data_IF_407764781382
#
_entry.id   IF_407764781382
#
_cell.length_a   1.000
_cell.length_b   1.000
_cell.length_c   1.000
_cell.angle_alpha   90.00
_cell.angle_beta   90.00
_cell.angle_gamma   90.00
#
_symmetry.space_group_name_H-M   'P 1'
#
loop_
_entity.id
_entity.type
_entity.pdbx_description
1 polymer ?
#
# COMPACT_ATOMS: atom_id res chain seq x y z
N UNK A 1 20.40 14.37 -8.41
CA UNK A 1 20.72 13.23 -6.84
C UNK A 1 19.57 13.41 -6.03
N UNK A 2 18.80 12.50 -5.98
CA UNK A 2 17.78 12.88 -4.45
C UNK A 2 18.75 13.18 -3.37
N UNK A 3 18.75 14.35 -2.79
CA UNK A 3 19.16 14.34 -1.37
C UNK A 3 18.65 13.43 -0.41
N UNK A 4 19.36 13.00 0.41
CA UNK A 4 19.22 12.64 1.44
C UNK A 4 17.90 13.27 2.61
N UNK A 5 17.07 13.00 2.77
CA UNK A 5 16.07 14.18 3.77
C UNK A 5 15.82 12.89 4.97
N UNK A 6 16.76 13.19 6.05
CA UNK A 6 16.51 11.81 7.24
C UNK A 6 15.62 12.17 8.14
N UNK A 7 15.16 13.44 8.03
CA UNK A 7 13.98 13.94 9.01
C UNK A 7 12.80 13.56 8.40
N UNK A 8 12.58 14.12 6.75
CA UNK A 8 11.32 13.76 6.03
C UNK A 8 10.89 12.33 6.46
N UNK A 9 11.97 11.60 5.75
CA UNK A 9 11.54 9.84 6.15
C UNK A 9 11.40 9.52 7.85
N UNK A 10 12.08 10.13 8.39
CA UNK A 10 11.73 9.70 9.66
C UNK A 10 10.22 10.19 10.55
N UNK A 11 9.65 11.58 10.39
CA UNK A 11 8.28 11.69 10.24
C UNK A 11 6.94 10.89 9.58
N UNK A 12 7.44 10.72 7.93
CA UNK A 12 6.63 10.16 7.58
C UNK A 12 6.65 8.44 8.49
N UNK A 13 7.33 8.17 8.58
CA UNK A 13 7.80 7.07 9.12
C UNK A 13 6.82 6.63 10.47
N UNK A 14 7.02 7.62 11.26
CA UNK A 14 6.32 8.08 12.41
C UNK A 14 4.79 8.07 12.72
N UNK A 15 4.78 8.81 11.69
CA UNK A 15 3.02 9.13 11.41
C UNK A 15 2.43 8.13 10.66
N UNK A 16 3.14 7.10 9.89
CA UNK A 16 2.57 5.65 9.51
C UNK A 16 2.61 5.05 10.25
N UNK A 17 3.46 4.56 11.11
CA UNK A 17 3.32 3.72 12.21
C UNK A 17 2.19 4.42 13.45
N UNK A 18 2.34 5.36 13.57
CA UNK A 18 1.13 6.01 14.81
C UNK A 18 -0.10 5.60 14.46
N UNK A 19 -0.40 5.97 12.79
CA UNK A 19 -1.73 5.48 12.28
C UNK A 19 -2.36 4.17 12.26
N UNK A 20 -0.94 2.53 11.95
CA UNK A 20 -1.30 1.76 11.96
C UNK A 20 -1.39 1.49 13.71
N UNK A 21 -0.67 1.90 14.69
CA UNK A 21 -1.09 1.68 15.91
C UNK A 21 -2.45 2.17 16.27
N UNK A 22 -3.26 3.17 15.97
CA UNK A 22 -4.45 4.06 16.39
C UNK A 22 -4.97 3.08 15.65
N UNK A 23 -5.11 2.45 14.44
CA UNK A 23 -6.24 1.54 13.80
C UNK A 23 -6.72 0.37 14.81
N UNK A 24 -5.09 -0.31 14.98
CA UNK A 24 -5.15 -1.57 15.78
C UNK A 24 -5.80 -1.02 17.36
N UNK A 25 -5.60 -0.15 17.92
CA UNK A 25 -6.10 0.21 19.04
C UNK A 25 -7.33 0.29 19.11
N UNK A 26 -8.03 0.53 17.98
CA UNK A 26 -9.28 1.16 18.20
C UNK A 26 -10.55 0.10 17.56
N UNK A 27 -9.50 -0.36 16.52
CA UNK A 27 -10.79 -1.76 15.90
C UNK A 27 -9.91 -3.17 16.17
N UNK A 28 -8.52 -3.19 17.03
CA UNK A 28 -8.48 -4.79 16.77
C UNK A 28 -8.00 -5.16 15.83
N UNK A 29 -7.69 -4.66 14.94
CA UNK A 29 -7.58 -5.17 13.36
C UNK A 29 -5.95 -4.86 12.76
N UNK A 30 -5.42 -5.28 12.36
CA UNK A 30 -4.22 -5.08 11.79
C UNK A 30 -4.08 -4.09 10.40
N UNK A 31 -3.49 -2.98 10.57
CA UNK A 31 -3.41 -1.98 9.03
C UNK A 31 -2.88 -3.56 7.91
N UNK A 32 -3.68 -3.55 6.80
CA UNK A 32 -3.43 -4.07 5.33
C UNK A 32 -4.34 -3.78 4.56
N UNK A 33 -3.66 -2.90 3.91
CA UNK A 33 -5.18 -2.29 2.29
C UNK A 33 -5.85 -2.72 1.92
N UNK A 34 -4.76 -3.99 0.90
CA UNK A 34 -5.21 -5.19 0.25
C UNK A 34 -6.08 -5.75 0.95
N UNK A 35 -5.56 -5.96 2.01
CA UNK A 35 -7.26 -6.93 3.35
C UNK A 35 -8.12 -6.13 3.55
N UNK A 36 -7.69 -5.18 3.77
CA UNK A 36 -9.11 -4.20 4.09
C UNK A 36 -9.89 -3.97 2.85
N UNK A 37 -9.47 -3.67 1.37
CA UNK A 37 -10.00 -3.60 0.20
C UNK A 37 -10.76 -4.80 0.09
N UNK A 38 -10.43 -6.07 -0.05
CA UNK A 38 -10.95 -6.94 -0.64
C UNK A 38 -11.57 -7.49 0.71
N UNK A 39 -11.67 -7.41 1.96
CA UNK A 39 -12.74 -7.61 3.03
C UNK A 39 -13.78 -6.93 2.95
N UNK A 40 -13.73 -5.16 2.73
CA UNK A 40 -14.61 -4.57 2.18
C UNK A 40 -15.54 -5.10 0.89
N UNK A 41 -15.35 -5.81 0.10
CA UNK A 41 -16.26 -6.27 -0.71
C UNK A 41 -16.93 -7.54 -0.42
N UNK A 42 -16.23 -8.02 0.27
CA UNK A 42 -16.37 -9.65 0.88
C UNK A 42 -17.60 -8.94 1.73
N UNK A 43 -17.62 -8.20 2.49
CA UNK A 43 -18.61 -7.79 3.82
C UNK A 43 -19.63 -7.05 3.07
N UNK A 44 -18.93 -6.50 1.96
CA UNK A 44 -20.81 -5.75 1.37
C UNK A 44 -21.60 -7.16 0.30
N UNK A 45 -20.87 -7.99 -0.16
CA UNK A 45 -21.47 -9.39 -0.47
C UNK A 45 -22.29 -10.13 0.59
N UNK A 46 -21.85 -9.96 1.68
CA UNK A 46 -22.36 -10.40 2.74
C UNK A 46 -23.16 -9.88 3.58
N UNK A 47 -23.60 -8.17 3.12
CA UNK A 47 -24.31 -7.74 3.81
C UNK A 47 -24.03 -7.42 5.07
N UNK A 48 -22.88 -7.18 5.85
CA UNK A 48 -22.36 -6.90 7.12
C UNK A 48 -22.33 -5.61 6.97
N UNK A 49 -23.20 -5.14 7.40
CA UNK A 49 -23.12 -3.24 6.93
C UNK A 49 -22.00 -2.70 8.34
N UNK A 50 -22.32 -3.28 9.11
CA UNK A 50 -20.80 -2.39 10.21
C UNK A 50 -19.10 -2.97 10.07
N UNK A 51 -19.11 -4.29 9.40
CA UNK A 51 -17.94 -4.21 8.91
C UNK A 51 -17.57 -3.79 7.66
N UNK A 52 -18.83 -2.98 7.12
CA UNK A 52 -17.92 -2.70 5.46
C UNK A 52 -17.97 -1.55 5.96
N UNK A 53 -18.42 -0.49 6.51
CA UNK A 53 -18.75 0.91 6.94
C UNK A 53 -17.27 1.46 7.40
N UNK A 54 -16.36 0.67 8.64
CA UNK A 54 -15.45 0.97 9.15
C UNK A 54 -14.06 1.25 7.83
N UNK A 55 -14.49 -0.12 6.99
CA UNK A 55 -13.50 -0.21 5.91
C UNK A 55 -13.85 0.50 5.13
N UNK A 56 -14.66 1.14 4.39
CA UNK A 56 -15.14 2.00 3.87
C UNK A 56 -14.78 3.66 3.89
N UNK A 57 -15.28 4.24 5.66
CA UNK A 57 -14.81 4.71 5.98
C UNK A 57 -12.95 5.25 5.87
N UNK A 58 -12.12 3.90 6.00
CA UNK A 58 -11.05 3.60 6.00
C UNK A 58 -10.39 4.16 4.27
N UNK A 59 -10.87 3.27 3.75
CA UNK A 59 -10.57 3.48 2.50
C UNK A 59 -10.49 5.14 1.66
N UNK A 60 -12.06 5.49 2.08
CA UNK A 60 -12.43 7.17 1.82
C UNK A 60 -11.38 7.94 2.32
N UNK A 61 -11.21 8.20 4.09
CA UNK A 61 -10.03 8.74 4.69
C UNK A 61 -8.72 8.58 4.13
N UNK A 62 -8.47 7.40 3.27
CA UNK A 62 -6.66 7.47 2.91
C UNK A 62 -7.23 8.73 1.37
N UNK A 63 -8.17 8.48 0.53
CA UNK A 63 -8.41 9.21 -0.95
C UNK A 63 -8.54 10.76 -0.13
N UNK A 64 -9.60 10.61 0.56
CA UNK A 64 -9.35 12.09 0.93
C UNK A 64 -8.93 13.02 1.73
N UNK A 65 -8.08 12.24 2.18
CA UNK A 65 -6.56 12.69 3.12
C UNK A 65 -5.34 12.92 1.57
N UNK A 66 -4.88 12.27 0.79
CA UNK A 66 -4.32 12.34 -0.34
C UNK A 66 -4.44 13.50 -1.16
N UNK A 67 -6.18 13.56 -1.28
CA UNK A 67 -7.03 14.40 -1.86
C UNK A 67 -6.63 16.31 -1.15
N UNK A 68 -6.90 16.50 0.19
CA UNK A 68 -6.90 17.60 0.94
C UNK A 68 -5.16 17.68 0.75
N UNK A 69 -3.82 16.62 0.56
CA UNK A 69 -2.79 17.07 0.41
C UNK A 69 -2.59 17.95 -1.12
N UNK A 70 -2.78 17.31 -2.05
CA UNK A 70 -2.83 18.16 -3.24
C UNK A 70 -3.19 19.48 -3.07
N UNK A 71 -4.82 19.81 -2.51
CA UNK A 71 -5.06 20.78 -2.64
C UNK A 71 -4.87 22.42 -1.79
N UNK A 72 -3.86 21.53 -0.48
CA UNK A 72 -3.19 22.93 0.22
C UNK A 72 -2.24 22.96 -0.04
N UNK A 73 -0.92 22.41 -0.21
CA UNK A 73 0.34 22.36 -0.87
C UNK A 73 0.52 22.45 -2.45
N UNK A 74 -0.53 22.68 -3.21
CA UNK A 74 -0.40 23.01 -4.46
C UNK A 74 0.16 21.91 -5.40
N UNK A 75 0.66 20.73 -4.33
CA UNK A 75 1.63 19.98 -5.29
C UNK A 75 1.14 19.52 -6.50
N UNK A 76 1.82 18.85 -8.07
CA UNK A 76 1.60 18.82 -9.06
C UNK A 76 1.62 17.24 -8.98
N UNK A 77 0.64 16.23 -9.63
CA UNK A 77 0.92 15.04 -10.06
C UNK A 77 1.43 15.20 -11.02
N UNK A 78 3.34 14.47 -11.40
CA UNK A 78 3.45 14.35 -12.67
C UNK A 78 3.80 12.73 -13.26
N UNK A 79 2.36 12.72 -13.80
CA UNK A 79 2.22 11.28 -14.14
C UNK A 79 3.56 10.63 -14.81
N UNK A 80 4.11 9.95 -15.01
CA UNK A 80 5.29 9.39 -15.93
C UNK A 80 4.62 8.99 -16.69
N UNK A 81 4.76 9.93 -17.97
CA UNK A 81 4.26 9.53 -19.77
C UNK A 81 5.04 8.45 -20.20
N UNK A 82 4.51 7.81 -21.17
CA UNK A 82 5.09 6.78 -21.81
C UNK A 82 5.08 5.11 -21.72
N UNK A 83 4.22 4.86 -20.66
CA UNK A 83 3.72 3.37 -20.53
C UNK A 83 2.50 2.86 -20.16
N UNK A 84 1.85 2.32 -21.26
CA UNK A 84 0.77 1.40 -22.08
C UNK A 84 -0.69 1.11 -21.06
N UNK A 85 -1.08 1.41 -21.38
CA UNK A 85 -2.01 1.66 -20.20
C UNK A 85 -2.72 -0.06 -20.03
N UNK A 86 -2.10 -1.08 -20.98
CA UNK A 86 -2.69 -2.28 -21.01
C UNK A 86 -1.31 -2.98 -20.32
N UNK A 87 -0.07 -1.88 -19.67
CA UNK A 87 0.84 -3.00 -18.92
C UNK A 87 0.52 -2.09 -17.55
N UNK A 88 -0.21 -0.54 -17.11
CA UNK A 88 -0.78 -1.06 -15.83
C UNK A 88 -1.57 -1.93 -15.57
N UNK A 89 -2.80 -1.66 -16.49
CA UNK A 89 -3.73 -3.11 -15.79
C UNK A 89 -3.34 -4.25 -15.73
N UNK A 90 -2.10 -4.85 -16.33
CA UNK A 90 -1.78 -6.08 -16.21
C UNK A 90 -1.00 -5.84 -14.55
N UNK A 91 -0.01 -4.69 -14.70
CA UNK A 91 0.61 -4.51 -13.20
C UNK A 91 -0.54 -4.81 -12.12
N UNK A 92 -1.34 -4.20 -12.07
CA UNK A 92 -2.46 -3.87 -10.88
C UNK A 92 -3.30 -5.31 -10.45
N UNK A 93 -3.67 -6.07 -12.01
CA UNK A 93 -3.93 -7.65 -11.41
C UNK A 93 -2.70 -8.98 -11.30
N UNK A 94 -1.60 -8.83 -11.49
CA UNK A 94 -0.33 -8.96 -10.92
C UNK A 94 -0.30 -9.01 -9.64
N UNK A 95 -0.42 -7.82 -9.15
CA UNK A 95 -0.07 -6.64 -7.71
C UNK A 95 -1.30 -7.33 -6.83
N UNK A 96 -2.50 -7.39 -7.43
CA UNK A 96 -3.97 -7.81 -6.82
C UNK A 96 -3.51 -9.24 -6.65
N UNK A 97 -3.52 -10.47 -7.26
CA UNK A 97 -3.00 -11.49 -7.43
C UNK A 97 -1.78 -12.29 -6.42
N UNK A 98 -0.53 -11.42 -6.58
CA UNK A 98 0.50 -11.45 -5.53
C UNK A 98 0.41 -11.21 -3.96
N UNK A 99 -0.86 -9.95 -3.84
CA UNK A 99 -0.89 -9.65 -2.17
C UNK A 99 -2.05 -10.74 -1.91
N UNK A 100 -3.09 -11.24 -2.37
CA UNK A 100 -3.89 -12.68 -2.29
C UNK A 100 -2.86 -13.84 -2.18
N UNK A 101 -2.22 -14.03 -2.95
CA UNK A 101 -1.28 -15.37 -2.35
C UNK A 101 -0.52 -14.95 -1.22
N UNK A 102 -0.17 -13.67 -1.00
CA UNK A 102 0.63 -13.60 0.27
C UNK A 102 -0.13 -13.36 1.50
N UNK A 103 -1.42 -13.53 1.18
CA UNK A 103 -2.37 -13.80 1.82
C UNK A 103 -2.07 -11.63 2.70
N UNK A 104 -1.68 -10.91 2.00
CA UNK A 104 -1.37 -9.36 2.93
C UNK A 104 -0.58 -9.05 1.54
N UNK A 105 -0.48 -7.65 1.69
CA UNK A 105 0.65 -7.06 1.10
C UNK A 105 1.96 -5.99 2.00
N UNK A 106 2.30 -5.16 1.11
CA UNK A 106 3.63 -4.37 1.80
C UNK A 106 3.12 -3.66 3.13
N UNK A 107 2.05 -2.84 3.38
CA UNK A 107 1.57 -2.39 4.27
C UNK A 107 0.81 -3.14 5.26
N UNK A 108 1.02 -4.04 4.73
CA UNK A 108 0.65 -5.66 6.13
C UNK A 108 1.83 -6.31 6.39
N UNK A 109 2.81 -6.93 5.74
CA UNK A 109 4.13 -7.30 6.26
C UNK A 109 5.14 -6.48 6.02
N UNK A 110 5.19 -5.59 5.76
CA UNK A 110 6.13 -3.98 5.90
C UNK A 110 6.10 -3.57 7.05
N UNK A 111 5.00 -3.04 7.33
CA UNK A 111 5.24 -1.74 7.88
C UNK A 111 4.35 -2.81 9.77
N UNK A 112 3.21 -3.23 9.68
CA UNK A 112 2.39 -4.04 11.02
C UNK A 112 3.24 -5.70 10.96
N UNK A 113 3.86 -6.28 10.10
CA UNK A 113 4.42 -7.46 10.11
C UNK A 113 5.85 -7.38 10.30
N UNK A 114 7.03 -6.86 10.34
CA UNK A 114 7.78 -6.69 10.23
C UNK A 114 7.92 -5.65 11.80
N UNK A 115 7.39 -4.68 11.80
CA UNK A 115 7.38 -4.17 13.40
C UNK A 115 6.86 -4.93 14.66
N UNK A 116 6.40 -6.49 14.35
CA UNK A 116 6.04 -7.77 15.48
C UNK A 116 7.03 -8.99 14.75
N UNK A 117 8.48 -8.24 14.65
CA UNK A 117 9.30 -9.10 13.91
C UNK A 117 8.65 -10.55 13.75
N UNK A 118 7.87 -10.72 12.64
CA UNK A 118 7.36 -11.78 12.28
C UNK A 118 8.42 -12.71 11.18
N UNK A 119 9.30 -13.32 10.98
CA UNK A 119 9.98 -14.18 10.09
C UNK A 119 9.37 -14.54 8.96
N UNK A 120 7.87 -14.41 8.79
CA UNK A 120 7.23 -14.58 7.61
C UNK A 120 6.77 -13.56 6.78
N UNK A 121 6.59 -12.64 7.53
CA UNK A 121 6.54 -11.21 6.66
C UNK A 121 7.75 -10.57 6.53
N UNK A 122 9.04 -11.07 6.92
CA UNK A 122 10.04 -10.71 6.57
C UNK A 122 10.22 -11.14 4.90
N UNK A 123 10.71 -12.57 5.14
CA UNK A 123 9.93 -13.44 3.64
C UNK A 123 9.50 -12.89 2.64
N UNK A 124 8.42 -12.53 3.09
CA UNK A 124 7.14 -12.10 1.92
C UNK A 124 7.76 -10.40 1.60
N UNK A 125 7.98 -9.78 3.00
CA UNK A 125 8.99 -8.31 2.57
C UNK A 125 9.53 -8.36 1.39
N UNK A 126 11.03 -9.02 1.97
CA UNK A 126 12.03 -9.25 0.40
C UNK A 126 11.78 -10.02 -0.52
N UNK A 127 11.01 -10.66 -0.65
CA UNK A 127 10.04 -11.08 -2.08
C UNK A 127 9.55 -10.14 -2.84
N UNK A 128 8.70 -9.55 -1.69
CA UNK A 128 8.12 -8.44 -3.04
C UNK A 128 8.80 -6.97 -3.40
N UNK A 129 9.81 -6.68 -2.46
CA UNK A 129 11.29 -5.56 -2.71
C UNK A 129 12.05 -6.01 -3.82
N UNK A 130 12.88 -7.25 -3.89
CA UNK A 130 13.34 -8.18 -4.66
C UNK A 130 12.91 -8.36 -6.05
N UNK A 131 11.30 -8.63 -6.32
CA UNK A 131 10.69 -8.67 -7.65
C UNK A 131 10.43 -7.05 -8.12
N UNK A 132 9.93 -6.49 -6.71
CA UNK A 132 10.22 -4.99 -7.76
C UNK A 132 11.15 -4.80 -8.41
N UNK A 133 11.96 -4.21 -7.64
CA UNK A 133 13.55 -3.81 -8.36
C UNK A 133 14.37 -4.42 -9.45
N UNK A 134 13.79 -6.09 -9.72
CA UNK A 134 13.68 -6.72 -10.58
C UNK A 134 12.79 -6.26 -11.74
N UNK A 135 11.67 -6.03 -11.90
CA UNK A 135 10.57 -6.01 -12.31
C UNK A 135 11.28 -4.42 -13.27
N UNK A 136 11.69 -3.32 -12.47
CA UNK A 136 12.25 -1.99 -12.69
C UNK A 136 13.12 -2.38 -13.62
N UNK A 137 13.98 -3.04 -12.65
CA UNK A 137 15.59 -3.21 -13.75
C UNK A 137 15.26 -3.74 -15.19
N UNK A 138 14.15 -5.01 -15.25
CA UNK A 138 14.14 -5.60 -16.85
C UNK A 138 13.55 -4.57 -17.61
N UNK A 139 12.13 -3.98 -17.12
CA UNK A 139 11.25 -2.84 -17.97
C UNK A 139 12.52 -1.94 -18.23
N UNK A 140 13.17 -1.36 -17.35
CA UNK A 140 13.91 -0.06 -17.74
C UNK A 140 15.50 -0.28 -18.32
N UNK A 141 15.71 -1.38 -17.94
CA UNK A 141 17.68 -1.50 -18.87
C UNK A 141 17.23 -2.63 -19.38
N UNK A 142 16.76 -3.56 -19.72
CA UNK A 142 16.39 -4.52 -21.11
C UNK A 142 14.99 -4.28 -22.11
N UNK A 143 13.78 -3.91 -21.65
CA UNK A 143 12.88 -4.03 -22.34
C UNK A 143 12.94 -2.28 -22.84
N UNK A 144 13.53 -1.31 -22.28
CA UNK A 144 13.90 0.10 -22.72
C UNK A 144 12.17 1.26 -22.58
N UNK A 145 11.61 0.29 -21.50
CA UNK A 145 10.18 1.28 -21.33
C UNK A 145 10.15 2.05 -20.05
#
# INVERSE_FOLDING_TARGET
MSEFTPVAGLMGGALIGTSAVFLLAFTGRLAGISNIAHGLITSLRQGKTLDSAWRFVFLLGMVAATWAYFQTTGATVNPRQHYPAGLLVLGGLLVGYGTSMGNGCTSGHGVCGLGRLSVRSLAATLTFMATGGLTVFVLRHVAHI
#
